data_IF_417101055199
#
_entry.id   IF_417101055199
#
_cell.length_a   1.000
_cell.length_b   1.000
_cell.length_c   1.000
_cell.angle_alpha   90.00
_cell.angle_beta   90.00
_cell.angle_gamma   90.00
#
_symmetry.space_group_name_H-M   'P 1'
#
loop_
_entity.id
_entity.type
_entity.pdbx_description
1 polymer ?
#
# COMPACT_ATOMS: atom_id res chain seq x y z
N UNK A 1 18.26 46.67 -31.05
CA UNK A 1 18.75 46.41 -29.58
C UNK A 1 17.50 46.29 -28.50
N UNK A 2 17.18 45.45 -28.26
CA UNK A 2 16.12 45.58 -27.31
C UNK A 2 15.23 44.76 -27.40
N UNK A 3 14.24 43.81 -26.92
CA UNK A 3 13.44 43.01 -26.15
C UNK A 3 13.16 41.33 -26.04
N UNK A 4 14.26 40.60 -26.14
CA UNK A 4 13.91 39.21 -25.69
C UNK A 4 13.91 38.68 -24.29
N UNK A 5 14.26 39.71 -23.50
CA UNK A 5 14.66 39.61 -21.90
C UNK A 5 13.33 39.30 -21.11
N UNK A 6 12.14 39.38 -21.35
CA UNK A 6 11.13 39.48 -20.91
C UNK A 6 9.75 37.84 -20.00
N UNK A 7 10.29 37.12 -21.42
CA UNK A 7 9.64 35.82 -20.95
C UNK A 7 11.12 34.59 -20.14
N UNK A 8 11.70 34.78 -20.26
CA UNK A 8 12.72 34.01 -19.72
C UNK A 8 12.85 34.34 -18.37
N UNK A 9 12.13 35.16 -17.74
CA UNK A 9 12.50 36.39 -16.58
C UNK A 9 11.24 35.12 -15.88
N UNK A 10 10.33 35.40 -16.39
CA UNK A 10 8.62 34.99 -16.00
C UNK A 10 8.68 33.59 -15.69
N UNK A 11 9.27 32.83 -16.77
CA UNK A 11 9.28 31.56 -16.15
C UNK A 11 10.11 31.25 -15.11
N UNK A 12 11.84 31.81 -14.80
CA UNK A 12 12.43 31.31 -14.05
C UNK A 12 12.15 32.15 -13.06
N UNK A 13 10.94 33.03 -12.27
CA UNK A 13 10.02 32.97 -11.21
C UNK A 13 9.74 32.13 -10.35
N UNK A 14 8.98 31.53 -11.77
CA UNK A 14 7.93 30.77 -11.03
C UNK A 14 8.27 28.92 -10.70
N UNK A 15 9.71 29.15 -11.51
CA UNK A 15 10.46 27.88 -11.50
C UNK A 15 11.06 27.96 -9.97
N UNK A 16 11.43 29.28 -9.48
CA UNK A 16 11.98 29.34 -8.06
C UNK A 16 11.48 29.22 -6.66
N UNK A 17 9.86 29.39 -7.50
CA UNK A 17 8.36 29.66 -6.26
C UNK A 17 8.56 28.44 -6.33
N UNK A 18 8.29 27.37 -7.11
CA UNK A 18 7.73 25.74 -7.40
C UNK A 18 8.91 25.03 -6.38
N UNK A 19 9.87 25.71 -7.03
CA UNK A 19 11.55 24.60 -6.06
C UNK A 19 11.47 24.89 -4.33
N UNK A 20 11.29 26.29 -4.19
CA UNK A 20 10.79 26.77 -2.60
C UNK A 20 9.77 26.08 -2.31
N UNK A 21 8.63 26.16 -3.11
CA UNK A 21 7.32 24.95 -2.05
C UNK A 21 7.60 24.05 -2.01
N UNK A 22 8.44 23.46 -2.98
CA UNK A 22 8.95 22.05 -2.84
C UNK A 22 10.32 21.45 -1.98
N UNK A 23 10.96 22.43 -1.47
CA UNK A 23 11.80 22.67 -0.43
C UNK A 23 11.12 22.33 0.57
N UNK A 24 10.24 23.25 1.23
CA UNK A 24 9.26 23.89 2.46
C UNK A 24 8.40 22.27 2.37
N UNK A 25 7.75 21.54 1.18
CA UNK A 25 6.64 20.76 2.20
C UNK A 25 7.72 19.63 2.04
N UNK A 26 9.00 19.10 1.45
CA UNK A 26 9.92 18.32 1.55
C UNK A 26 10.27 18.54 3.58
N UNK A 27 10.59 19.34 3.82
CA UNK A 27 11.18 19.77 5.21
C UNK A 27 9.55 19.55 5.88
N UNK A 28 8.65 20.23 5.61
CA UNK A 28 7.40 19.43 6.53
C UNK A 28 7.49 17.84 6.60
N UNK A 29 7.58 17.23 5.54
CA UNK A 29 7.38 15.85 5.62
C UNK A 29 8.18 15.16 6.31
N UNK A 30 9.76 15.57 5.96
CA UNK A 30 10.92 15.10 7.18
C UNK A 30 10.43 15.42 8.90
N UNK A 31 9.95 16.20 8.88
CA UNK A 31 10.01 16.89 10.01
C UNK A 31 8.18 15.73 10.86
N UNK A 32 7.55 15.53 10.55
CA UNK A 32 6.56 14.70 10.11
C UNK A 32 6.92 13.23 10.68
N UNK A 33 7.71 13.10 9.59
CA UNK A 33 8.57 11.60 9.63
C UNK A 33 9.21 11.64 10.77
N UNK A 34 9.87 12.36 11.60
CA UNK A 34 10.64 12.36 12.83
C UNK A 34 9.39 12.54 13.91
N UNK A 35 8.38 13.17 13.95
CA UNK A 35 7.21 12.97 14.85
C UNK A 35 7.03 11.38 14.81
N UNK A 36 6.37 10.67 13.71
CA UNK A 36 5.85 9.67 14.24
C UNK A 36 7.19 8.84 14.33
N UNK A 37 8.37 8.65 13.93
CA UNK A 37 9.35 7.38 14.15
C UNK A 37 9.23 8.29 16.23
N UNK A 38 9.47 9.37 16.59
CA UNK A 38 9.20 9.57 17.68
C UNK A 38 8.01 8.92 18.86
N UNK A 39 7.01 9.23 18.32
CA UNK A 39 5.32 8.94 18.63
C UNK A 39 5.73 7.12 18.72
N UNK A 40 6.20 6.25 17.58
CA UNK A 40 6.79 4.36 17.74
C UNK A 40 7.43 4.58 19.21
N UNK A 41 8.32 5.07 19.00
CA UNK A 41 9.52 4.86 20.26
C UNK A 41 8.73 5.10 21.34
N UNK A 42 7.99 5.98 21.74
CA UNK A 42 7.25 5.77 23.01
C UNK A 42 5.68 5.12 23.03
N UNK A 43 5.66 4.71 22.23
CA UNK A 43 4.57 3.59 22.14
C UNK A 43 5.13 2.48 22.60
N UNK A 44 6.10 1.80 21.66
CA UNK A 44 7.18 0.55 21.70
C UNK A 44 7.67 0.51 23.44
N UNK A 45 8.22 1.69 23.94
CA UNK A 45 8.52 1.79 25.18
C UNK A 45 7.53 1.53 27.00
N UNK A 46 6.20 2.51 26.11
CA UNK A 46 5.12 1.99 26.81
C UNK A 46 5.14 0.29 27.19
N UNK A 47 4.69 -0.41 25.92
CA UNK A 47 4.53 -1.33 25.84
C UNK A 47 5.44 -2.16 26.33
N UNK A 48 6.53 -2.38 26.26
CA UNK A 48 7.60 -2.96 27.11
C UNK A 48 7.54 -2.86 28.45
N UNK A 49 6.71 -1.62 28.73
CA UNK A 49 6.71 -1.34 30.33
C UNK A 49 5.48 -2.23 30.95
N UNK A 50 4.49 -2.36 30.15
CA UNK A 50 3.07 -2.88 30.69
C UNK A 50 3.57 -4.47 30.98
N UNK A 51 2.87 -5.28 32.10
CA UNK A 51 3.24 -6.29 32.36
C UNK A 51 2.33 -7.35 31.38
N UNK A 52 2.97 -8.49 31.03
CA UNK A 52 2.06 -9.01 29.80
C UNK A 52 0.61 -9.75 30.14
N UNK A 53 0.21 -9.60 31.91
CA UNK A 53 -1.11 -9.80 31.84
C UNK A 53 -1.81 -8.05 31.92
N UNK A 54 -0.99 -7.34 32.08
CA UNK A 54 -1.93 -6.14 31.58
C UNK A 54 -2.36 -5.83 30.17
N UNK A 55 -2.01 -6.57 29.25
CA UNK A 55 -1.89 -6.25 27.72
C UNK A 55 -3.07 -6.94 26.90
N UNK A 56 -3.71 -7.79 28.35
CA UNK A 56 -5.20 -8.34 27.13
C UNK A 56 -6.36 -7.78 27.02
N UNK A 57 -6.97 -7.08 28.36
CA UNK A 57 -8.07 -6.79 28.53
C UNK A 57 -9.50 -5.74 27.80
N UNK A 58 -8.38 -4.31 27.72
CA UNK A 58 -9.14 -3.24 27.62
C UNK A 58 -8.75 -2.61 25.45
N UNK A 59 -7.86 -3.05 25.14
CA UNK A 59 -7.83 -2.89 23.93
C UNK A 59 -7.61 -4.17 22.92
N UNK A 60 -7.30 -4.91 23.16
CA UNK A 60 -6.99 -6.45 22.61
C UNK A 60 -8.53 -7.23 22.20
N UNK A 61 -9.46 -7.07 23.18
CA UNK A 61 -10.96 -7.15 23.33
C UNK A 61 -11.62 -6.58 22.32
N UNK A 62 -11.29 -5.43 21.76
CA UNK A 62 -12.22 -4.67 21.42
C UNK A 62 -11.56 -4.53 19.41
N UNK A 63 -10.59 -5.11 19.20
CA UNK A 63 -10.21 -5.18 18.20
C UNK A 63 -10.47 -6.67 16.85
N UNK A 64 -11.89 -6.93 16.54
CA UNK A 64 -11.88 -7.86 15.94
C UNK A 64 -10.60 -8.00 14.93
N UNK A 65 -10.25 -9.48 14.97
CA UNK A 65 -9.45 -10.07 14.09
C UNK A 65 -9.78 -10.02 12.76
N UNK A 66 -9.46 -9.93 11.77
CA UNK A 66 -10.38 -9.97 10.49
C UNK A 66 -10.25 -11.66 9.90
N UNK A 67 -11.24 -12.29 9.82
CA UNK A 67 -11.30 -12.92 8.77
C UNK A 67 -10.46 -13.13 7.94
N UNK A 68 -10.31 -14.47 7.07
CA UNK A 68 -9.86 -14.48 5.75
C UNK A 68 -11.18 -14.28 4.33
N UNK A 69 -12.48 -13.91 4.58
CA UNK A 69 -13.29 -13.65 4.22
C UNK A 69 -13.15 -12.09 4.36
N UNK A 70 -13.07 -11.33 5.60
CA UNK A 70 -12.79 -9.77 5.38
C UNK A 70 -11.54 -9.21 4.79
N UNK A 71 -10.34 -10.60 4.94
CA UNK A 71 -9.04 -9.84 3.93
C UNK A 71 -9.40 -10.34 2.58
N UNK A 72 -9.88 -11.41 2.17
CA UNK A 72 -10.71 -11.42 0.65
C UNK A 72 -11.15 -10.02 0.26
N UNK A 73 -12.27 -9.73 0.63
CA UNK A 73 -13.27 -8.57 0.53
C UNK A 73 -12.15 -7.27 0.36
N UNK A 74 -10.75 -7.13 1.07
CA UNK A 74 -10.12 -6.04 1.09
C UNK A 74 -9.45 -6.11 -0.09
N UNK A 75 -8.82 -6.98 -0.30
CA UNK A 75 -8.06 -7.48 -1.54
C UNK A 75 -9.19 -7.44 -3.06
N UNK A 76 -10.15 -8.26 -3.00
CA UNK A 76 -11.07 -7.74 -3.91
C UNK A 76 -11.25 -5.78 -4.01
N UNK A 77 -11.45 -5.30 -3.23
CA UNK A 77 -11.46 -3.78 -3.40
C UNK A 77 -10.78 -2.97 -3.67
N UNK A 78 -9.46 -3.64 -3.40
CA UNK A 78 -7.84 -2.79 -4.31
C UNK A 78 -8.39 -3.43 -5.20
N UNK A 79 -8.68 -5.03 -5.80
CA UNK A 79 -8.25 -5.07 -7.16
C UNK A 79 -9.19 -4.00 -8.28
N UNK A 80 -10.83 -4.01 -7.47
CA UNK A 80 -11.55 -3.08 -8.46
C UNK A 80 -10.64 -1.53 -8.99
N UNK A 81 -10.30 -1.10 -7.91
CA UNK A 81 -9.88 0.30 -7.22
C UNK A 81 -8.66 0.24 -8.72
N UNK A 82 -7.88 -0.57 -8.27
CA UNK A 82 -6.87 -0.56 -9.35
C UNK A 82 -7.28 -0.80 -10.80
N UNK A 83 -8.24 -1.59 -11.31
CA UNK A 83 -8.80 -1.63 -12.44
C UNK A 83 -9.59 -0.66 -13.05
N UNK A 84 -10.53 -0.04 -11.82
CA UNK A 84 -10.82 1.44 -12.34
C UNK A 84 -9.79 2.63 -12.68
N UNK A 85 -8.61 2.54 -12.31
CA UNK A 85 -7.33 3.67 -12.42
C UNK A 85 -7.09 3.46 -13.30
N UNK A 86 -6.34 1.56 -14.27
CA UNK A 86 -6.20 1.93 -15.48
C UNK A 86 -7.09 2.04 -16.11
N UNK A 87 -8.51 1.56 -16.17
CA UNK A 87 -9.32 2.02 -17.36
C UNK A 87 -9.60 3.81 -17.39
N UNK A 88 -8.84 4.53 -16.25
CA UNK A 88 -9.22 5.95 -16.29
C UNK A 88 -8.08 6.58 -16.98
N UNK A 89 -6.88 5.83 -17.01
CA UNK A 89 -5.70 5.85 -17.65
C UNK A 89 -5.40 6.64 -18.66
N UNK A 90 -5.19 7.74 -19.55
CA UNK A 90 -4.86 8.29 -20.59
C UNK A 90 -4.49 6.92 -21.84
N UNK A 91 -3.51 6.69 -21.19
CA UNK A 91 -2.46 5.59 -22.20
C UNK A 91 -2.86 4.05 -21.92
N UNK A 92 -4.25 3.83 -21.32
CA UNK A 92 -4.64 2.35 -20.59
C UNK A 92 -3.50 2.46 -19.50
N UNK A 93 -2.46 2.38 -19.38
CA UNK A 93 -1.33 2.04 -18.20
C UNK A 93 -1.62 2.83 -16.86
N UNK A 94 -1.60 2.09 -15.87
CA UNK A 94 -1.86 2.45 -14.45
C UNK A 94 -0.77 3.13 -13.99
N UNK A 95 -0.92 4.21 -13.24
CA UNK A 95 -0.08 4.63 -12.43
C UNK A 95 0.98 3.77 -11.40
N UNK A 96 0.63 2.99 -11.00
CA UNK A 96 1.36 1.83 -10.80
C UNK A 96 0.95 0.61 -11.46
N UNK A 97 2.27 0.06 -12.08
CA UNK A 97 2.47 -1.47 -12.79
C UNK A 97 1.52 -2.04 -12.43
N UNK A 98 1.08 -3.16 -12.73
CA UNK A 98 0.36 -4.40 -12.30
C UNK A 98 1.51 -5.18 -11.25
N UNK A 99 2.64 -5.58 -11.69
CA UNK A 99 4.15 -6.21 -11.06
C UNK A 99 3.74 -5.66 -9.59
N UNK A 100 3.90 -3.99 -9.35
CA UNK A 100 4.45 -3.38 -8.18
C UNK A 100 3.01 -3.71 -7.46
N UNK A 101 2.26 -4.05 -7.86
CA UNK A 101 0.98 -4.18 -7.42
C UNK A 101 0.96 -5.99 -6.35
N UNK A 102 1.29 -6.34 -7.90
CA UNK A 102 1.45 -7.71 -7.00
C UNK A 102 2.54 -7.89 -5.95
N UNK A 103 3.68 -7.31 -6.23
CA UNK A 103 4.95 -7.43 -4.93
C UNK A 103 4.39 -7.11 -3.81
N UNK A 104 3.77 -5.88 -3.89
CA UNK A 104 2.68 -5.27 -2.42
C UNK A 104 2.08 -6.12 -2.10
N UNK A 105 1.38 -6.93 -2.71
CA UNK A 105 0.14 -8.28 -2.30
C UNK A 105 1.06 -9.22 -1.36
N UNK A 106 2.15 -9.66 -1.79
CA UNK A 106 2.69 -10.78 -1.08
C UNK A 106 3.59 -10.28 -0.18
N UNK A 107 4.15 -8.98 0.03
CA UNK A 107 4.86 -8.11 1.19
C UNK A 107 3.64 -7.63 2.08
N UNK A 108 2.76 -7.80 1.86
CA UNK A 108 1.26 -6.82 2.81
C UNK A 108 1.02 -7.91 3.67
N UNK A 109 1.10 -9.48 3.94
CA UNK A 109 1.02 -10.27 4.75
C UNK A 109 -0.49 -10.59 4.55
N UNK A 110 -1.09 -10.00 3.66
CA UNK A 110 -2.42 -10.26 3.08
C UNK A 110 -3.12 -11.64 2.47
N UNK A 111 -1.49 -12.05 1.52
CA UNK A 111 -2.03 -13.24 0.67
C UNK A 111 -0.68 -14.04 1.27
N UNK A 112 -0.83 -15.61 1.77
CA UNK A 112 0.09 -16.68 1.69
C UNK A 112 0.40 -17.38 0.36
N UNK A 113 1.31 -17.27 0.08
CA UNK A 113 2.02 -18.15 -1.06
C UNK A 113 1.77 -19.63 -1.03
N UNK A 114 2.47 -20.17 0.48
CA UNK A 114 2.14 -21.97 0.36
C UNK A 114 0.87 -22.06 0.77
N UNK A 115 0.14 -21.09 1.39
CA UNK A 115 -1.40 -21.44 1.79
C UNK A 115 -2.28 -21.60 0.60
N UNK A 116 -2.03 -20.66 -0.23
CA UNK A 116 -2.86 -20.78 -1.62
C UNK A 116 -2.51 -22.04 -2.57
N UNK A 117 -1.23 -22.00 -2.46
CA UNK A 117 -0.81 -23.11 -3.33
C UNK A 117 -1.56 -24.64 -2.83
N UNK A 118 -0.82 -24.94 -1.76
CA UNK A 118 -1.55 -25.78 -0.76
C UNK A 118 -3.02 -26.24 -0.78
N UNK A 119 -4.07 -25.32 -0.87
CA UNK A 119 -4.95 -25.15 -1.07
C UNK A 119 -5.89 -25.26 -2.60
N UNK A 120 -5.11 -25.04 -3.51
CA UNK A 120 -5.56 -24.93 -5.37
C UNK A 120 -4.49 -25.40 -5.82
N UNK A 121 -4.71 -26.73 -5.87
CA UNK A 121 -4.17 -28.10 -6.71
C UNK A 121 -3.92 -27.80 -8.20
N UNK A 122 -5.15 -27.16 -8.53
CA UNK A 122 -5.22 -26.52 -9.61
C UNK A 122 -4.07 -25.74 -10.35
N UNK A 123 -4.47 -24.79 -9.77
CA UNK A 123 -2.50 -23.98 -9.77
C UNK A 123 -1.51 -23.81 -9.45
N UNK A 124 -1.60 -25.10 -8.50
CA UNK A 124 -0.12 -25.98 -8.20
C UNK A 124 0.71 -26.80 -9.18
N UNK A 125 -0.87 -27.41 -10.25
CA UNK A 125 -0.36 -28.49 -10.99
C UNK A 125 0.00 -28.00 -12.20
N UNK A 126 -0.79 -26.78 -12.35
CA UNK A 126 -0.49 -25.92 -13.82
C UNK A 126 0.83 -24.64 -13.64
N UNK A 127 1.41 -24.66 -12.35
CA UNK A 127 2.29 -23.99 -11.95
C UNK A 127 2.37 -22.72 -12.52
N UNK A 128 0.99 -21.97 -12.37
CA UNK A 128 1.28 -20.90 -12.52
C UNK A 128 1.04 -20.13 -10.97
N UNK A 129 1.53 -18.35 -11.26
CA UNK A 129 1.73 -18.03 -10.70
C UNK A 129 0.46 -17.66 -9.75
N UNK A 130 1.29 -18.27 -8.16
CA UNK A 130 -0.32 -17.97 -7.42
C UNK A 130 -0.99 -16.71 -7.09
N UNK A 131 0.17 -15.33 -6.60
CA UNK A 131 -0.35 -14.37 -6.59
C UNK A 131 -1.27 -13.66 -7.78
N UNK A 132 -0.28 -13.98 -9.07
CA UNK A 132 -1.00 -13.40 -10.54
C UNK A 132 -2.32 -13.99 -10.36
N UNK A 133 -2.40 -15.15 -10.34
CA UNK A 133 -4.16 -16.18 -10.82
C UNK A 133 -4.95 -15.54 -9.32
N UNK A 134 -4.38 -15.38 -8.23
CA UNK A 134 -5.60 -14.77 -7.09
C UNK A 134 -5.63 -13.48 -7.75
N UNK A 135 -5.17 -12.58 -8.08
CA UNK A 135 -5.18 -11.45 -8.42
C UNK A 135 -6.26 -11.39 -9.41
N UNK A 136 -6.26 -12.02 -10.19
CA UNK A 136 -6.56 -11.99 -11.68
C UNK A 136 -8.29 -12.68 -11.56
N UNK A 137 -8.04 -13.56 -10.98
CA UNK A 137 -9.07 -14.81 -10.69
C UNK A 137 -9.84 -15.20 -9.66
N UNK A 138 -8.73 -15.57 -8.77
CA UNK A 138 -8.69 -15.96 -7.19
C UNK A 138 -9.64 -15.60 -6.44
N UNK A 139 -9.85 -14.07 -5.97
CA UNK A 139 -10.72 -13.20 -4.82
C UNK A 139 -12.49 -13.24 -6.03
N UNK A 140 -12.50 -13.60 -7.12
CA UNK A 140 -13.76 -13.95 -8.00
C UNK A 140 -14.37 -15.20 -7.37
N UNK A 141 -13.67 -15.85 -7.83
CA UNK A 141 -13.58 -17.55 -7.24
C UNK A 141 -13.81 -18.22 -5.96
N UNK A 142 -13.82 -16.48 -5.20
CA UNK A 142 -14.06 -16.71 -3.39
C UNK A 142 -12.93 -17.70 -2.74
N UNK A 143 -11.87 -18.16 -3.59
CA UNK A 143 -10.81 -18.64 -2.86
C UNK A 143 -9.75 -17.56 -1.76
N UNK A 144 -9.38 -18.47 -0.45
CA UNK A 144 -9.00 -17.71 0.93
C UNK A 144 -7.50 -17.56 0.04
N UNK A 145 -6.82 -16.39 0.19
CA UNK A 145 -5.70 -15.91 0.28
C UNK A 145 -4.70 -16.27 1.31
N UNK A 146 -5.09 -16.81 2.65
CA UNK A 146 -4.49 -16.88 3.57
C UNK A 146 -5.43 -17.92 4.43
N UNK A 147 -4.48 -18.24 5.68
CA UNK A 147 -5.17 -19.39 6.50
C UNK A 147 -5.58 -18.62 7.84
N UNK A 148 -6.35 -17.20 7.42
CA UNK A 148 -6.73 -16.56 8.72
C UNK A 148 -8.13 -17.01 9.38
#
# INVERSE_FOLDING_TARGET
MGAVIGTERFLGEDVETLRTELAETQARLKEAQGELARLVRLAEADLQRRRPGEQSSVVAASVRRPSAKDVAARIARLVELYREAAAAAPDGAPVVGQDTMLRWLESSGLFDREFYLKCNDDVAGAGADPTQHYFNHGYAEARPPCAL
#
